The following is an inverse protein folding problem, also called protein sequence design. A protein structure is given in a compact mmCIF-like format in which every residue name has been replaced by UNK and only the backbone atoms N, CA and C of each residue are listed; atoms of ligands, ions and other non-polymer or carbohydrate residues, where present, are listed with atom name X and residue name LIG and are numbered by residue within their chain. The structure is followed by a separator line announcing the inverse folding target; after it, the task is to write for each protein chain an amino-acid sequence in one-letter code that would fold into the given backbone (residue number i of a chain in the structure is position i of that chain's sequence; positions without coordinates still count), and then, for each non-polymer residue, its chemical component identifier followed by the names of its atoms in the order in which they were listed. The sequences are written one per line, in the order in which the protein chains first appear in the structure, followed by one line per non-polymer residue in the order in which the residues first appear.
data_IF_500590537400
#
_entry.id   IF_500590537400
#
_cell.length_a   1.000
_cell.length_b   1.000
_cell.length_c   1.000
_cell.angle_alpha   90.00
_cell.angle_beta   90.00
_cell.angle_gamma   90.00
#
_symmetry.space_group_name_H-M   'P 1'
#
loop_
_entity.id
_entity.type
_entity.pdbx_description
1 polymer ?
#
# COMPACT_ATOMS: atom_id res chain seq x y z
N UNK A 1 43.30 20.93 4.11
CA UNK A 1 42.78 19.85 2.78
C UNK A 1 41.69 19.54 3.32
N UNK A 2 40.76 19.87 1.82
CA UNK A 2 39.16 19.51 1.94
C UNK A 2 38.52 18.27 1.95
N UNK A 3 38.09 17.43 2.11
CA UNK A 3 37.41 16.31 1.78
C UNK A 3 35.80 16.44 0.96
N UNK A 4 35.55 17.56 0.91
CA UNK A 4 34.33 18.23 0.35
C UNK A 4 34.09 17.92 -1.29
N UNK A 5 35.25 17.13 -1.90
CA UNK A 5 34.83 17.14 -3.43
C UNK A 5 34.69 15.90 -3.97
N UNK A 6 35.03 14.49 -3.07
CA UNK A 6 35.67 13.54 -3.34
C UNK A 6 33.88 12.72 -3.70
N UNK A 7 32.51 13.28 -2.55
CA UNK A 7 31.25 12.69 -3.14
C UNK A 7 30.42 13.16 -4.30
N UNK A 8 30.73 13.77 -5.43
CA UNK A 8 29.69 14.49 -6.38
C UNK A 8 29.73 13.52 -7.57
N UNK A 9 30.57 12.06 -7.28
CA UNK A 9 30.63 11.24 -8.90
C UNK A 9 30.62 9.86 -8.68
N UNK A 10 29.16 9.59 -8.31
CA UNK A 10 28.21 8.78 -8.12
C UNK A 10 26.75 8.23 -8.21
N UNK A 11 25.58 9.39 -8.99
CA UNK A 11 24.34 9.82 -9.28
C UNK A 11 24.71 10.02 -11.17
N UNK A 12 25.86 8.91 -11.78
CA UNK A 12 25.73 8.94 -13.05
C UNK A 12 25.46 7.28 -13.37
N UNK A 13 24.61 6.37 -12.94
CA UNK A 13 24.33 4.61 -12.82
C UNK A 13 23.37 4.95 -13.84
N UNK A 14 23.28 4.32 -15.27
CA UNK A 14 22.56 3.07 -15.49
C UNK A 14 21.38 3.63 -16.81
N UNK A 15 21.60 4.87 -17.53
CA UNK A 15 20.58 5.16 -18.59
C UNK A 15 21.26 4.28 -20.22
N UNK A 16 22.55 3.94 -19.77
CA UNK A 16 22.98 3.22 -20.92
C UNK A 16 22.74 1.92 -21.29
N UNK A 17 22.28 0.60 -20.00
CA UNK A 17 22.46 -0.07 -20.03
C UNK A 17 21.65 -0.91 -20.58
N UNK A 18 20.42 -0.03 -20.61
CA UNK A 18 18.71 -0.67 -21.19
C UNK A 18 18.70 -1.00 -22.64
N UNK A 19 19.52 0.47 -23.16
CA UNK A 19 19.86 0.84 -24.98
C UNK A 19 20.67 -0.09 -25.57
N UNK A 20 21.49 -0.95 -24.35
CA UNK A 20 22.63 -1.60 -25.42
C UNK A 20 21.87 -2.90 -25.58
N UNK A 21 21.16 -3.28 -24.83
CA UNK A 21 20.37 -4.88 -24.54
C UNK A 21 19.46 -5.18 -25.80
N UNK A 22 18.98 -4.12 -25.97
CA UNK A 22 17.80 -3.74 -27.24
C UNK A 22 19.00 -3.94 -28.61
N UNK A 23 20.16 -3.21 -28.57
CA UNK A 23 20.39 -3.38 -29.80
C UNK A 23 21.30 -4.31 -30.66
N UNK A 24 21.55 -5.42 -29.10
CA UNK A 24 21.98 -6.64 -29.33
C UNK A 24 20.71 -7.76 -30.16
N UNK A 25 19.85 -7.50 -29.90
CA UNK A 25 18.45 -8.37 -29.98
C UNK A 25 18.58 -8.23 -31.66
N UNK A 26 18.71 -6.94 -32.08
CA UNK A 26 18.02 -6.65 -33.53
C UNK A 26 19.62 -6.92 -34.74
N UNK A 27 20.69 -7.42 -34.04
CA UNK A 27 21.80 -7.44 -35.25
C UNK A 27 22.40 -8.94 -35.32
N UNK A 28 21.35 -9.52 -34.27
CA UNK A 28 22.44 -11.06 -34.66
C UNK A 28 21.43 -11.91 -35.50
N UNK A 29 20.48 -11.69 -36.31
CA UNK A 29 19.68 -12.25 -37.62
C UNK A 29 20.03 -11.39 -38.84
N UNK A 30 21.41 -11.48 -39.75
CA UNK A 30 21.87 -11.04 -40.41
C UNK A 30 21.47 -12.40 -41.38
N UNK A 31 20.76 -12.41 -42.86
CA UNK A 31 20.49 -13.46 -43.65
C UNK A 31 19.39 -13.40 -44.33
N UNK A 32 18.72 -12.31 -44.79
CA UNK A 32 17.62 -12.29 -45.98
C UNK A 32 16.43 -11.84 -45.58
N UNK A 33 15.52 -10.93 -46.25
CA UNK A 33 13.86 -10.49 -45.62
C UNK A 33 13.95 -10.15 -44.50
N UNK A 34 13.29 -8.70 -44.26
CA UNK A 34 12.65 -8.34 -43.00
C UNK A 34 11.31 -7.92 -43.23
N UNK A 35 10.95 -9.26 -43.70
CA UNK A 35 9.18 -9.42 -44.04
C UNK A 35 8.53 -8.96 -42.88
N UNK A 36 7.94 -7.84 -42.13
CA UNK A 36 6.99 -7.17 -41.60
C UNK A 36 7.18 -7.73 -39.96
N UNK A 37 7.24 -8.87 -39.36
CA UNK A 37 7.09 -9.29 -38.35
C UNK A 37 8.23 -8.79 -37.27
N UNK A 38 9.78 -8.49 -38.27
CA UNK A 38 10.62 -8.16 -37.27
C UNK A 38 10.82 -6.69 -36.67
N UNK A 39 10.03 -5.77 -37.49
CA UNK A 39 9.45 -4.59 -37.14
C UNK A 39 8.15 -4.45 -36.26
N UNK A 40 7.26 -5.16 -36.37
CA UNK A 40 6.19 -5.26 -35.48
C UNK A 40 6.76 -6.01 -34.25
N UNK A 41 7.11 -6.63 -33.97
CA UNK A 41 8.23 -7.09 -32.43
C UNK A 41 9.15 -5.93 -32.03
N UNK A 42 9.93 -5.29 -32.35
CA UNK A 42 10.49 -4.66 -32.13
C UNK A 42 9.69 -2.98 -31.82
N UNK A 43 9.15 -2.89 -32.39
CA UNK A 43 7.18 -1.80 -32.04
C UNK A 43 6.75 -2.35 -30.79
N UNK A 44 6.13 -3.41 -30.81
CA UNK A 44 6.01 -4.27 -29.31
C UNK A 44 6.87 -4.46 -28.19
N UNK A 45 8.18 -4.33 -28.35
CA UNK A 45 9.19 -4.50 -27.55
C UNK A 45 9.59 -3.06 -27.04
N UNK A 46 9.59 -1.95 -27.84
CA UNK A 46 10.03 -0.50 -27.30
C UNK A 46 8.51 0.32 -26.72
N UNK A 47 7.32 -0.01 -27.07
CA UNK A 47 5.83 -0.02 -26.88
C UNK A 47 6.20 -0.45 -25.26
N UNK A 48 6.37 -1.46 -24.94
CA UNK A 48 6.57 -2.47 -23.68
C UNK A 48 6.87 -1.55 -22.64
N UNK A 49 8.39 -1.64 -23.61
CA UNK A 49 9.49 -0.76 -22.52
C UNK A 49 8.64 0.58 -22.06
N UNK A 50 8.72 1.51 -23.04
CA UNK A 50 8.01 2.73 -22.79
C UNK A 50 6.41 2.93 -21.96
N UNK A 51 5.44 2.14 -22.25
CA UNK A 51 4.61 1.30 -21.17
C UNK A 51 5.05 1.62 -19.86
N UNK A 52 5.90 0.27 -19.77
CA UNK A 52 6.48 0.21 -18.65
C UNK A 52 7.08 0.97 -17.78
N UNK A 53 7.96 2.21 -18.56
CA UNK A 53 8.71 3.05 -17.79
C UNK A 53 7.38 4.56 -17.75
N UNK A 54 6.63 4.55 -18.09
CA UNK A 54 5.50 5.46 -18.25
C UNK A 54 4.26 5.06 -16.84
N UNK A 55 4.16 3.57 -16.91
CA UNK A 55 3.83 3.41 -15.50
C UNK A 55 4.57 3.43 -14.57
N UNK A 56 5.88 2.83 -14.16
CA UNK A 56 6.83 3.00 -13.26
C UNK A 56 7.25 4.22 -13.03
N UNK A 57 7.15 4.98 -13.98
CA UNK A 57 7.37 6.75 -13.30
C UNK A 57 6.66 7.46 -12.48
N UNK A 58 5.13 7.27 -12.65
CA UNK A 58 3.93 7.24 -12.02
C UNK A 58 3.95 7.10 -10.87
N UNK A 59 4.35 5.70 -10.48
CA UNK A 59 4.05 5.02 -9.50
C UNK A 59 5.58 5.12 -8.47
N UNK A 60 6.27 5.70 -8.73
CA UNK A 60 7.58 5.24 -7.82
C UNK A 60 7.41 6.86 -6.95
N UNK A 61 8.31 6.27 -5.89
CA UNK A 61 8.77 8.12 -4.96
C UNK A 61 9.80 8.34 -5.81
N UNK A 62 9.79 9.64 -6.18
CA UNK A 62 10.71 10.33 -6.75
C UNK A 62 10.75 12.05 -6.03
N UNK A 63 11.84 11.72 -5.11
CA UNK A 63 11.85 12.74 -4.17
C UNK A 63 12.46 14.10 -5.13
N UNK A 64 12.88 14.15 -6.11
CA UNK A 64 12.80 15.65 -7.19
C UNK A 64 11.59 16.33 -7.37
N UNK A 65 10.59 15.55 -7.63
CA UNK A 65 9.02 16.43 -7.38
C UNK A 65 8.73 16.74 -6.19
N UNK A 66 9.43 16.28 -4.92
CA UNK A 66 8.55 16.95 -4.02
C UNK A 66 9.95 18.01 -3.03
N UNK A 67 10.87 18.12 -3.90
CA UNK A 67 12.13 18.84 -3.29
C UNK A 67 11.85 20.38 -2.79
N UNK A 68 10.56 20.92 -3.81
CA UNK A 68 10.95 22.26 -3.47
C UNK A 68 9.16 22.31 -2.78
N UNK A 69 8.97 21.25 -2.81
CA UNK A 69 6.80 20.73 -1.92
C UNK A 69 6.89 20.88 -0.61
N UNK A 70 6.40 22.21 0.10
CA UNK A 70 6.36 22.00 2.11
C UNK A 70 5.34 20.82 1.94
N UNK A 71 5.58 19.91 2.58
CA UNK A 71 4.41 18.70 3.08
C UNK A 71 3.50 19.42 3.57
N UNK A 72 2.06 18.97 3.08
CA UNK A 72 0.71 19.50 4.18
C UNK A 72 0.66 19.07 5.36
N UNK A 73 0.16 19.92 6.39
CA UNK A 73 -0.51 19.44 7.60
C UNK A 73 0.76 19.15 8.50
N UNK A 74 1.71 20.66 8.15
CA UNK A 74 2.40 21.02 9.30
C UNK A 74 3.97 19.83 8.63
N UNK A 75 3.79 18.89 8.19
CA UNK A 75 4.67 17.86 7.69
C UNK A 75 3.72 16.45 7.76
N UNK A 76 2.99 16.17 8.51
CA UNK A 76 2.01 15.14 8.67
C UNK A 76 1.68 14.29 7.73
N UNK A 77 1.21 14.83 6.27
CA UNK A 77 1.14 14.70 5.27
C UNK A 77 -0.69 14.22 5.39
N UNK A 78 -1.11 14.01 6.68
CA UNK A 78 -2.60 13.82 6.67
C UNK A 78 -2.97 14.06 8.15
N UNK A 79 -4.51 14.89 8.71
CA UNK A 79 -4.58 15.59 9.68
C UNK A 79 -4.40 14.66 10.24
N UNK A 80 -4.87 14.58 12.18
CA UNK A 80 -4.66 13.99 12.65
C UNK A 80 -6.58 12.63 13.03
N UNK A 81 -7.80 13.43 12.41
CA UNK A 81 -8.61 13.08 12.10
C UNK A 81 -9.13 12.71 10.59
N UNK A 82 -9.32 11.50 10.46
CA UNK A 82 -9.52 11.08 8.41
C UNK A 82 -10.25 10.28 8.70
N UNK A 83 -11.30 10.17 7.54
CA UNK A 83 -11.95 9.36 7.30
C UNK A 83 -11.87 8.63 5.59
N UNK A 84 -11.23 7.43 5.77
CA UNK A 84 -10.85 6.81 4.49
C UNK A 84 -11.95 5.88 3.93
N UNK A 85 -12.15 6.29 2.64
CA UNK A 85 -13.42 5.39 1.90
C UNK A 85 -12.45 4.42 0.90
N UNK A 86 -12.61 3.17 1.16
CA UNK A 86 -12.45 2.35 -0.06
C UNK A 86 -13.26 2.06 -0.88
N UNK A 87 -12.91 2.63 -2.41
CA UNK A 87 -13.94 2.47 -3.42
C UNK A 87 -13.19 1.04 -4.42
N UNK A 88 -13.98 0.38 -5.36
CA UNK A 88 -14.07 -0.91 -6.36
C UNK A 88 -14.21 0.09 -7.64
N UNK A 89 -12.78 -0.02 -8.40
CA UNK A 89 -12.65 0.70 -9.49
C UNK A 89 -12.89 -0.57 -10.55
N UNK A 90 -13.55 -1.08 -11.50
CA UNK A 90 -14.31 -1.80 -12.34
C UNK A 90 -13.32 -1.83 -13.30
N UNK A 91 -12.67 -1.22 -13.97
CA UNK A 91 -11.57 -1.09 -15.14
C UNK A 91 -10.36 -0.65 -15.14
N UNK A 92 -9.29 -1.06 -13.94
CA UNK A 92 -8.26 -0.47 -13.39
C UNK A 92 -7.44 -1.31 -12.44
N UNK A 93 -6.28 -2.41 -12.88
CA UNK A 93 -5.61 -3.38 -12.22
C UNK A 93 -4.86 -2.36 -10.93
N UNK A 94 -5.63 -1.64 -10.11
CA UNK A 94 -5.45 -0.97 -9.01
C UNK A 94 -6.19 -2.35 -8.17
N UNK A 95 -5.62 -3.02 -7.57
CA UNK A 95 -6.09 -4.06 -6.62
C UNK A 95 -6.90 -3.32 -5.30
N UNK A 96 -7.05 -2.05 -5.04
CA UNK A 96 -7.23 -1.66 -3.98
C UNK A 96 -6.36 0.35 -3.95
N UNK A 97 -7.87 1.41 -4.30
CA UNK A 97 -7.72 2.46 -3.79
C UNK A 97 -8.77 2.56 -2.84
N UNK A 98 -8.09 3.82 -1.71
CA UNK A 98 -8.40 4.23 -0.44
C UNK A 98 -8.56 5.23 -0.39
N UNK A 99 -9.58 6.02 -1.08
CA UNK A 99 -9.59 8.13 -1.11
C UNK A 99 -9.53 8.15 0.89
N UNK A 100 -9.35 9.07 0.80
CA UNK A 100 -8.48 10.25 2.16
C UNK A 100 -9.71 11.37 2.20
N UNK A 101 -10.12 11.57 3.22
CA UNK A 101 -10.95 12.60 3.41
C UNK A 101 -10.34 13.16 4.85
N UNK A 102 -10.18 14.49 4.98
CA UNK A 102 -10.31 15.52 6.30
C UNK A 102 -11.50 15.12 6.80
N UNK A 103 -11.54 16.19 8.29
CA UNK A 103 -12.57 16.08 9.15
C UNK A 103 -13.59 17.07 8.46
N UNK A 104 -13.42 17.91 7.39
CA UNK A 104 -14.28 18.84 6.67
C UNK A 104 -15.25 17.85 5.58
N UNK A 105 -14.36 16.76 5.40
CA UNK A 105 -14.55 16.37 4.26
C UNK A 105 -14.50 16.46 3.00
N UNK A 106 -12.95 17.64 2.73
CA UNK A 106 -12.14 17.84 1.49
C UNK A 106 -11.56 16.23 1.41
N UNK A 107 -11.38 15.84 0.07
CA UNK A 107 -10.48 14.77 -0.05
C UNK A 107 -8.85 15.27 -0.60
N UNK A 108 -7.90 14.71 0.27
CA UNK A 108 -6.88 15.18 0.64
C UNK A 108 -5.54 14.20 -0.41
N UNK A 109 -6.60 13.17 -1.11
CA UNK A 109 -5.47 11.89 -1.57
C UNK A 109 -5.98 10.34 -1.28
N UNK A 110 -5.28 9.45 -1.80
CA UNK A 110 -5.68 8.45 -1.26
C UNK A 110 -4.66 7.27 -1.65
N UNK A 111 -4.82 6.65 -0.92
CA UNK A 111 -3.87 5.09 -0.52
C UNK A 111 -3.82 4.25 -1.79
N UNK A 112 -3.00 3.97 -2.76
CA UNK A 112 -3.09 3.22 -3.87
C UNK A 112 -2.19 1.18 -3.01
N UNK A 113 -3.06 0.59 -3.77
CA UNK A 113 -2.63 -0.73 -3.30
C UNK A 113 -2.14 -1.30 -5.04
N UNK A 114 -1.24 -1.65 -6.16
CA UNK A 114 -0.66 -1.92 -6.81
C UNK A 114 -0.48 -3.26 -6.86
N UNK A 115 -1.20 -4.79 -7.12
CA UNK A 115 -0.88 -6.02 -6.70
C UNK A 115 -1.29 -6.38 -8.58
N UNK A 116 0.32 -6.09 -9.39
CA UNK A 116 0.60 -6.42 -10.54
C UNK A 116 2.04 -8.04 -10.30
N UNK A 117 1.70 -8.52 -10.74
CA UNK A 117 2.43 -9.88 -10.86
C UNK A 117 4.38 -9.53 -10.22
N UNK A 118 4.47 -8.73 -11.00
CA UNK A 118 6.35 -8.03 -10.82
C UNK A 118 6.18 -7.01 -10.10
N UNK A 119 5.19 -6.32 -9.42
CA UNK A 119 5.12 -4.70 -8.92
C UNK A 119 3.91 -5.31 -8.05
N UNK A 120 4.52 -4.91 -6.90
CA UNK A 120 4.20 -4.89 -5.96
C UNK A 120 3.90 -3.83 -4.57
N UNK A 121 3.09 -2.80 -5.01
CA UNK A 121 3.53 -1.48 -3.90
C UNK A 121 1.93 -1.15 -3.52
N UNK A 122 2.32 -0.42 -2.41
CA UNK A 122 1.16 0.55 -1.62
C UNK A 122 2.14 1.59 -1.23
N UNK A 123 1.13 2.24 -1.37
CA UNK A 123 1.77 4.10 -0.87
C UNK A 123 0.57 4.90 -1.20
N UNK A 124 0.76 6.53 -0.72
CA UNK A 124 -0.06 7.49 -0.85
C UNK A 124 0.25 8.47 -1.39
N UNK A 125 -0.79 8.60 -2.09
CA UNK A 125 -0.61 10.31 -3.02
C UNK A 125 -1.69 11.13 -2.34
N UNK A 126 -1.09 12.41 -2.97
CA UNK A 126 -2.17 13.53 -2.45
C UNK A 126 -3.20 13.54 -3.73
N UNK A 127 -3.85 15.16 -3.03
CA UNK A 127 -4.81 15.06 -4.14
C UNK A 127 -4.59 15.51 -5.59
N UNK A 128 -3.41 16.36 -5.94
CA UNK A 128 -2.20 16.58 -7.08
C UNK A 128 -1.95 15.13 -7.53
N UNK A 129 -1.56 14.25 -7.35
CA UNK A 129 -1.30 12.81 -7.77
C UNK A 129 0.27 12.69 -7.64
N UNK A 130 0.52 13.49 -6.69
CA UNK A 130 1.94 13.28 -5.87
C UNK A 130 2.83 12.12 -5.04
N UNK A 131 3.17 10.94 -5.36
CA UNK A 131 3.47 10.22 -4.30
C UNK A 131 4.27 10.52 -3.17
N UNK A 132 3.95 10.58 -2.17
CA UNK A 132 4.84 11.58 -0.43
C UNK A 132 5.12 10.28 -0.21
N UNK A 133 4.85 8.58 0.10
CA UNK A 133 4.63 7.58 0.70
C UNK A 133 4.45 6.25 0.13
N UNK A 134 5.96 5.55 0.46
CA UNK A 134 5.51 3.92 -0.22
C UNK A 134 5.97 3.29 0.49
N UNK A 135 5.18 2.37 1.20
CA UNK A 135 5.40 1.02 1.76
C UNK A 135 6.20 0.09 0.71
N UNK A 136 7.00 -0.52 1.15
CA UNK A 136 8.15 -1.58 0.89
C UNK A 136 7.79 -2.44 1.50
N UNK A 137 8.12 -3.68 0.80
CA UNK A 137 7.96 -5.14 1.62
C UNK A 137 9.44 -5.19 2.35
N UNK A 138 9.70 -5.77 3.67
CA UNK A 138 10.99 -5.98 3.89
C UNK A 138 12.03 -6.63 3.34
N UNK A 139 11.30 -7.94 2.95
CA UNK A 139 12.05 -9.12 1.64
C UNK A 139 11.20 -9.70 0.49
N UNK A 140 11.97 -9.82 -0.39
CA UNK A 140 11.07 -10.84 -2.00
C UNK A 140 10.19 -12.01 -0.90
N UNK A 141 10.47 -12.21 0.65
CA UNK A 141 10.21 -13.47 0.82
C UNK A 141 8.79 -12.69 1.78
N UNK A 142 8.59 -11.86 2.08
CA UNK A 142 7.44 -10.85 2.90
C UNK A 142 6.29 -10.60 1.79
N UNK A 143 6.73 -10.69 0.36
CA UNK A 143 5.97 -11.08 -0.89
C UNK A 143 4.88 -11.78 -0.86
N UNK A 144 5.49 -13.10 -0.60
CA UNK A 144 5.04 -14.90 -0.57
C UNK A 144 4.12 -14.32 1.08
N UNK A 145 3.16 -14.87 0.82
CA UNK A 145 1.85 -15.27 2.30
C UNK A 145 2.38 -16.24 2.73
N UNK A 146 2.83 -16.41 4.39
CA UNK A 146 1.34 -14.96 4.95
C UNK A 146 2.15 -14.29 5.52
N UNK A 147 3.63 -14.44 6.06
CA UNK A 147 4.02 -13.18 6.33
C UNK A 147 3.96 -11.72 5.68
N UNK A 148 3.33 -10.75 7.02
CA UNK A 148 3.47 -9.09 6.49
C UNK A 148 4.51 -8.42 7.17
N UNK A 149 5.39 -7.98 6.25
CA UNK A 149 6.79 -7.27 6.67
C UNK A 149 6.49 -6.21 5.50
N UNK A 150 6.63 -5.12 6.09
CA UNK A 150 6.85 -3.49 5.48
C UNK A 150 8.17 -2.61 6.04
N UNK A 151 8.82 -1.74 4.94
CA UNK A 151 9.41 -0.59 5.20
C UNK A 151 8.63 0.74 5.03
N UNK A 152 8.15 0.97 6.09
CA UNK A 152 7.59 2.79 5.74
C UNK A 152 8.29 3.59 5.77
N UNK A 153 8.35 4.23 4.53
CA UNK A 153 9.51 5.60 4.66
C UNK A 153 8.54 6.51 3.62
N UNK A 154 8.64 7.90 3.96
CA UNK A 154 8.61 9.12 2.88
C UNK A 154 9.17 9.26 1.74
N UNK A 155 8.89 9.91 0.66
CA UNK A 155 9.90 9.60 -0.67
C UNK A 155 10.27 11.21 -0.43
N UNK A 156 10.44 12.11 0.56
CA UNK A 156 10.75 13.27 0.95
C UNK A 156 12.22 12.83 1.66
N UNK A 157 12.84 11.46 1.56
CA UNK A 157 14.00 10.98 2.63
C UNK A 157 15.48 11.55 1.78
N UNK A 158 16.68 11.99 2.42
CA UNK A 158 18.07 12.02 1.94
C UNK A 158 18.81 13.38 1.39
N UNK A 159 19.72 13.31 0.99
CA UNK A 159 20.78 14.60 0.74
C UNK A 159 20.25 15.89 0.37
N UNK A 160 18.76 16.14 0.15
CA UNK A 160 18.11 16.76 -0.04
C UNK A 160 16.18 16.99 0.64
N UNK A 161 16.42 15.96 1.20
CA UNK A 161 14.66 14.90 1.87
C UNK A 161 15.01 15.84 3.41
N UNK A 162 13.76 15.67 3.89
CA UNK A 162 13.74 16.15 5.14
C UNK A 162 13.27 15.73 6.09
N UNK A 163 12.95 13.98 6.22
CA UNK A 163 13.31 13.23 7.13
C UNK A 163 13.85 12.02 6.80
N UNK A 164 14.60 11.57 7.84
CA UNK A 164 15.55 9.71 7.61
C UNK A 164 14.68 9.27 8.55
N UNK A 165 13.25 9.54 8.87
CA UNK A 165 12.63 8.47 9.74
C UNK A 165 12.13 7.38 8.82
N UNK A 166 12.11 5.97 9.21
CA UNK A 166 11.44 4.57 8.82
C UNK A 166 10.94 4.22 9.78
N UNK A 167 9.94 3.49 9.65
CA UNK A 167 8.70 2.36 10.30
C UNK A 167 9.16 1.08 9.55
N UNK A 168 9.62 0.05 10.54
CA UNK A 168 9.60 -1.25 9.81
C UNK A 168 8.19 -2.18 10.93
N UNK A 169 7.26 -1.99 10.02
CA UNK A 169 6.03 -2.88 10.48
C UNK A 169 6.09 -5.03 10.09
N UNK A 170 6.17 -5.17 10.79
CA UNK A 170 6.03 -6.83 11.38
C UNK A 170 4.62 -7.03 11.65
N UNK A 171 4.52 -8.35 11.51
CA UNK A 171 2.99 -9.05 12.07
C UNK A 171 3.55 -10.24 12.85
N UNK A 172 3.14 -10.29 13.94
CA UNK A 172 3.21 -11.06 15.00
C UNK A 172 2.04 -12.39 15.08
N UNK A 173 2.71 -13.00 13.83
CA UNK A 173 2.17 -14.54 13.24
C UNK A 173 2.04 -15.42 14.38
N UNK A 174 2.61 -15.39 15.45
CA UNK A 174 1.88 -16.71 16.24
C UNK A 174 0.65 -16.01 17.95
N UNK A 175 -0.42 -14.86 17.46
CA UNK A 175 -0.89 -14.38 18.03
C UNK A 175 -1.98 -14.66 16.93
N UNK A 176 -2.05 -14.75 15.99
CA UNK A 176 -3.15 -15.11 15.10
C UNK A 176 -3.72 -16.65 15.75
N UNK A 177 -5.24 -16.53 16.23
CA UNK A 177 -6.07 -17.70 16.64
C UNK A 177 -6.39 -18.60 14.98
N UNK A 178 -5.06 -18.80 14.13
CA UNK A 178 -5.88 -19.19 13.12
C UNK A 178 -6.84 -20.16 12.74
N UNK A 179 -7.21 -20.97 13.96
CA UNK A 179 -8.39 -21.89 14.11
C UNK A 179 -9.95 -20.97 14.57
N UNK A 180 -9.62 -19.94 14.90
CA UNK A 180 -10.99 -18.94 15.31
C UNK A 180 -11.27 -18.00 14.43
N UNK A 181 -10.39 -17.37 13.56
CA UNK A 181 -10.83 -16.72 12.49
C UNK A 181 -11.88 -16.64 12.06
N UNK A 182 -13.11 -17.42 12.33
CA UNK A 182 -13.99 -17.82 11.81
C UNK A 182 -15.26 -16.72 11.79
N UNK A 183 -15.25 -16.12 13.06
CA UNK A 183 -16.17 -15.44 14.01
C UNK A 183 -15.28 -13.53 14.19
N UNK A 184 -14.54 -14.15 14.98
CA UNK A 184 -13.35 -13.41 15.86
C UNK A 184 -12.20 -13.46 15.22
N UNK A 185 -11.56 -12.57 14.60
CA UNK A 185 -10.28 -12.88 14.11
C UNK A 185 -9.45 -11.28 14.87
N UNK A 186 -8.16 -11.78 15.18
CA UNK A 186 -7.20 -10.39 16.03
C UNK A 186 -5.91 -10.68 14.91
N UNK A 187 -5.46 -9.73 14.69
CA UNK A 187 -3.96 -9.74 14.31
C UNK A 187 -3.29 -8.68 14.93
N UNK A 188 -1.98 -9.20 15.08
CA UNK A 188 -1.11 -7.91 16.25
C UNK A 188 0.16 -7.95 15.07
N UNK A 189 0.33 -6.42 15.14
CA UNK A 189 1.45 -6.09 14.01
C UNK A 189 2.67 -4.77 15.57
N UNK A 190 3.73 -5.31 15.32
CA UNK A 190 5.02 -4.86 15.65
C UNK A 190 5.37 -3.69 14.85
N UNK A 191 5.46 -2.45 15.37
CA UNK A 191 5.93 -1.34 14.54
C UNK A 191 7.08 -0.41 15.42
N UNK A 192 8.18 -0.73 14.87
CA UNK A 192 9.89 -0.15 15.16
C UNK A 192 9.75 0.93 14.49
N UNK A 193 10.16 2.10 15.84
CA UNK A 193 11.17 3.13 14.82
C UNK A 193 12.53 3.18 14.67
N UNK A 194 12.86 3.52 13.55
CA UNK A 194 14.09 3.23 12.87
C UNK A 194 14.85 4.73 11.85
N UNK A 195 15.85 4.89 11.89
CA UNK A 195 16.44 6.26 11.31
C UNK A 195 17.60 5.35 10.35
N UNK A 196 17.05 6.24 8.88
CA UNK A 196 17.70 5.46 7.81
C UNK A 196 17.92 6.40 6.99
N UNK A 197 19.32 7.40 6.18
CA UNK A 197 19.46 8.68 5.35
C UNK A 197 19.63 8.57 4.08
N UNK A 198 19.01 6.88 3.57
CA UNK A 198 18.49 6.99 2.18
C UNK A 198 17.68 5.74 2.28
N UNK A 199 16.86 6.04 1.11
CA UNK A 199 15.62 5.00 0.79
C UNK A 199 15.97 3.40 0.85
N UNK A 200 15.34 3.05 1.60
CA UNK A 200 15.92 1.97 1.92
C UNK A 200 15.50 0.82 0.89
N UNK A 201 15.94 -0.01 0.07
CA UNK A 201 15.75 -0.88 -0.80
C UNK A 201 15.53 -2.69 -0.65
N UNK A 202 14.37 -3.00 -1.25
CA UNK A 202 14.00 -4.50 -0.75
C UNK A 202 15.09 -5.39 -0.98
N UNK A 203 14.67 -6.36 0.01
CA UNK A 203 16.31 -7.03 0.01
C UNK A 203 16.04 -8.66 -0.65
N UNK A 204 16.77 -9.56 -0.44
CA UNK A 204 15.96 -10.97 -0.39
C UNK A 204 15.17 -11.24 0.84
N UNK A 205 16.10 -11.41 2.08
CA UNK A 205 15.43 -11.99 3.75
C UNK A 205 16.12 -10.01 4.24
N UNK A 206 14.64 -9.92 5.22
CA UNK A 206 14.91 -9.04 6.13
C UNK A 206 15.95 -8.86 6.96
N UNK A 207 16.27 -7.91 7.65
CA UNK A 207 17.32 -8.10 9.07
C UNK A 207 17.53 -8.82 9.84
N UNK A 208 18.11 -9.84 10.77
CA UNK A 208 18.00 -10.36 12.05
C UNK A 208 16.60 -9.51 12.96
N UNK A 209 16.90 -8.40 12.97
CA UNK A 209 16.50 -7.43 13.64
C UNK A 209 15.13 -7.19 13.53
N UNK A 210 14.51 -7.00 11.86
CA UNK A 210 13.62 -6.40 11.47
C UNK A 210 12.32 -6.64 12.61
N UNK A 211 11.93 -5.45 13.06
CA UNK A 211 10.39 -5.21 13.90
C UNK A 211 10.77 -5.61 15.50
N UNK A 212 11.77 -6.44 15.87
CA UNK A 212 12.16 -7.03 17.06
C UNK A 212 11.77 -6.14 18.12
N UNK A 213 12.22 -4.49 18.34
CA UNK A 213 11.89 -3.62 19.33
C UNK A 213 10.65 -2.62 18.98
N UNK A 214 9.37 -2.79 19.17
CA UNK A 214 8.58 -1.83 18.79
C UNK A 214 8.49 -1.11 19.75
N UNK A 215 8.73 0.22 18.86
CA UNK A 215 7.68 1.45 19.59
C UNK A 215 6.48 1.33 19.57
N UNK A 216 5.73 0.75 18.51
CA UNK A 216 4.04 0.74 19.26
C UNK A 216 3.88 -0.63 18.60
N UNK A 217 2.58 -1.07 19.25
CA UNK A 217 1.46 -2.22 18.94
C UNK A 217 0.36 -1.93 17.89
N UNK A 218 -0.17 -2.55 16.88
CA UNK A 218 -1.40 -2.62 16.23
C UNK A 218 -2.07 -3.43 16.69
N UNK A 219 -2.80 -3.75 16.95
CA UNK A 219 -3.92 -4.52 16.85
C UNK A 219 -4.78 -4.55 15.96
N UNK A 220 -5.47 -5.91 15.47
CA UNK A 220 -6.79 -5.52 14.72
C UNK A 220 -7.67 -6.46 15.22
N UNK A 221 -9.09 -6.20 15.79
CA UNK A 221 -9.73 -6.83 16.16
C UNK A 221 -10.94 -6.74 15.52
N UNK A 222 -11.65 -7.97 14.62
CA UNK A 222 -12.57 -8.31 13.53
C UNK A 222 -13.49 -9.52 14.09
N UNK A 223 -15.03 -8.80 13.55
CA UNK A 223 -16.01 -9.55 13.96
C UNK A 223 -16.88 -9.62 12.69
N UNK A 224 -17.76 -10.37 12.40
CA UNK A 224 -18.21 -10.53 11.66
C UNK A 224 -19.55 -9.56 11.98
N UNK A 225 -19.83 -8.83 10.61
CA UNK A 225 -21.55 -7.93 10.73
C UNK A 225 -21.88 -8.27 9.24
N UNK A 226 -23.42 -8.16 9.72
CA UNK A 226 -24.30 -8.44 8.47
C UNK A 226 -24.33 -7.17 7.32
N UNK A 227 -23.53 -7.54 6.11
CA UNK A 227 -23.61 -6.50 5.03
C UNK A 227 -24.49 -7.08 3.70
N UNK A 228 -25.27 -6.01 3.25
CA UNK A 228 -26.33 -6.26 2.34
C UNK A 228 -25.00 -6.75 1.08
N UNK A 229 -25.23 -7.95 0.16
CA UNK A 229 -24.41 -8.53 -1.01
C UNK A 229 -25.31 -7.75 -2.22
N UNK A 230 -25.31 -6.32 -2.72
CA UNK A 230 -25.35 -5.86 -4.17
C UNK A 230 -24.34 -6.89 -4.68
N UNK A 231 -24.68 -7.58 -5.56
CA UNK A 231 -24.10 -8.36 -6.97
C UNK A 231 -23.60 -7.07 -7.46
N UNK A 232 -22.76 -6.09 -7.42
CA UNK A 232 -22.45 -5.20 -8.10
C UNK A 232 -21.74 -5.45 -9.61
N UNK A 233 -22.09 -6.98 -10.11
CA UNK A 233 -22.08 -7.45 -11.30
C UNK A 233 -22.74 -8.32 -12.26
N UNK A 234 -24.15 -8.10 -11.22
CA UNK A 234 -25.08 -9.13 -11.88
C UNK A 234 -26.73 -8.21 -12.04
N UNK A 235 -27.29 -8.83 -12.91
CA UNK A 235 -29.22 -8.17 -13.02
C UNK A 235 -29.22 -8.27 -11.14
N UNK A 236 -30.29 -7.51 -10.86
CA UNK A 236 -30.52 -7.22 -9.27
C UNK A 236 -31.91 -7.90 -9.00
N UNK A 237 -31.56 -9.64 -8.94
CA UNK A 237 -32.68 -10.42 -8.80
C UNK A 237 -32.45 -10.70 -7.47
N UNK A 238 -30.91 -10.89 -7.53
CA UNK A 238 -30.71 -11.88 -6.31
C UNK A 238 -30.02 -10.15 -4.61
N UNK A 239 -31.04 -9.44 -4.15
CA UNK A 239 -30.29 -8.64 -2.77
C UNK A 239 -30.26 -9.77 -2.13
N UNK A 240 -28.83 -10.24 -1.73
CA UNK A 240 -28.42 -11.38 -0.55
C UNK A 240 -27.98 -10.69 0.38
N UNK A 241 -28.38 -10.88 1.73
CA UNK A 241 -27.80 -10.71 2.86
C UNK A 241 -26.64 -11.25 2.82
N UNK A 242 -25.33 -11.38 3.59
CA UNK A 242 -23.97 -11.47 3.23
C UNK A 242 -23.30 -11.18 4.93
N UNK A 243 -22.18 -11.79 5.15
CA UNK A 243 -21.74 -11.02 6.38
C UNK A 243 -20.37 -11.01 5.96
N UNK A 244 -19.49 -10.01 6.19
CA UNK A 244 -18.09 -9.56 6.03
C UNK A 244 -17.64 -9.11 7.48
N UNK A 245 -16.27 -9.40 7.26
CA UNK A 245 -15.29 -9.00 8.64
C UNK A 245 -15.39 -7.56 8.40
N UNK A 246 -15.84 -6.83 9.78
CA UNK A 246 -15.43 -5.23 9.96
C UNK A 246 -14.46 -5.80 10.98
N UNK A 247 -13.42 -4.51 10.77
CA UNK A 247 -12.70 -4.32 11.87
C UNK A 247 -12.41 -3.42 12.80
N UNK A 248 -11.56 -2.74 13.82
CA UNK A 248 -11.14 -2.11 14.28
C UNK A 248 -9.79 -2.65 14.70
N UNK A 249 -9.18 -1.08 14.46
CA UNK A 249 -7.35 -0.87 14.96
C UNK A 249 -7.55 -0.39 16.36
N UNK A 250 -6.74 -1.21 16.85
CA UNK A 250 -5.90 0.11 18.14
C UNK A 250 -4.36 0.11 18.09
N UNK A 251 -4.24 1.37 18.13
CA UNK A 251 -2.88 1.46 18.11
C UNK A 251 -1.95 1.92 19.68
N UNK A 252 -1.20 1.12 20.00
CA UNK A 252 -0.83 1.77 21.52
C UNK A 252 0.64 2.02 21.57
N UNK A 253 1.25 2.50 22.26
CA UNK A 253 2.21 2.72 22.53
C UNK A 253 2.93 1.30 23.13
N UNK A 254 3.96 0.92 22.64
CA UNK A 254 4.43 -0.88 23.23
C UNK A 254 5.51 -0.53 24.28
N UNK A 255 5.85 0.71 25.36
CA UNK A 255 6.04 0.44 26.52
C UNK A 255 5.34 0.93 27.51
N UNK A 256 4.38 1.56 27.50
CA UNK A 256 3.04 2.10 28.43
C UNK A 256 2.02 1.26 27.81
N UNK A 257 1.65 0.80 27.15
CA UNK A 257 0.53 0.38 26.46
C UNK A 257 -0.70 1.59 26.16
N UNK A 258 0.05 2.21 26.60
CA UNK A 258 -1.19 4.12 26.28
C UNK A 258 -1.78 3.85 24.63
N UNK A 259 -3.22 4.09 24.65
CA UNK A 259 -3.34 4.36 23.23
C UNK A 259 -3.10 6.18 22.62
N UNK A 260 -2.71 5.48 21.16
CA UNK A 260 -2.05 6.48 20.40
C UNK A 260 -3.26 7.00 19.21
N UNK A 261 -3.84 5.76 18.82
CA UNK A 261 -5.02 6.23 17.70
C UNK A 261 -5.23 4.84 18.00
N UNK A 262 -6.74 5.17 17.21
CA UNK A 262 -8.24 3.97 17.02
C UNK A 262 -8.56 4.41 15.48
N UNK A 263 -8.57 3.29 14.47
CA UNK A 263 -9.88 3.01 13.84
C UNK A 263 -10.92 2.19 13.65
N UNK A 264 -12.16 2.19 13.18
CA UNK A 264 -12.98 1.98 12.80
C UNK A 264 -13.62 2.01 11.30
N UNK A 265 -13.67 0.43 10.90
CA UNK A 265 -14.33 0.31 9.82
C UNK A 265 -15.77 0.22 9.92
N UNK A 266 -16.57 0.84 9.13
CA UNK A 266 -18.11 0.51 8.55
C UNK A 266 -17.87 0.48 7.41
N UNK A 267 -19.48 -0.71 7.09
CA UNK A 267 -19.96 -0.90 5.79
C UNK A 267 -21.03 0.45 5.35
N UNK A 268 -20.61 0.63 4.21
CA UNK A 268 -21.94 1.95 3.78
C UNK A 268 -23.22 0.45 2.83
N UNK A 269 -24.10 0.43 4.03
CA UNK A 269 -25.40 -0.01 3.58
C UNK A 269 -26.50 1.04 2.68
N UNK A 270 -25.85 1.26 1.23
CA UNK A 270 -26.08 2.04 0.81
C UNK A 270 -27.51 1.51 0.02
N UNK A 271 -28.67 2.30 -0.10
CA UNK A 271 -29.55 2.44 -0.96
C UNK A 271 -29.11 2.28 -2.27
N UNK A 272 -30.19 1.35 -3.00
CA UNK A 272 -30.08 1.51 -4.41
C UNK A 272 -29.84 2.33 -5.53
N UNK A 273 -29.67 3.75 -4.76
CA UNK A 273 -30.09 4.78 -5.83
C UNK A 273 -28.14 5.83 -4.94
N UNK A 274 -27.26 4.89 -4.54
CA UNK A 274 -26.77 6.16 -3.87
C UNK A 274 -25.14 5.41 -3.83
N UNK A 275 -24.26 5.45 -4.08
CA UNK A 275 -22.66 5.11 -4.38
C UNK A 275 -22.57 3.72 -4.79
N UNK A 276 -22.80 2.66 -4.97
CA UNK A 276 -22.31 1.11 -5.38
C UNK A 276 -20.75 0.86 -5.77
N UNK A 277 -19.96 2.17 -5.77
CA UNK A 277 -18.79 2.19 -5.69
C UNK A 277 -18.01 2.06 -4.34
N UNK A 278 -18.69 2.51 -2.92
CA UNK A 278 -17.93 2.64 -2.16
C UNK A 278 -17.79 0.97 -0.75
N UNK A 279 -16.94 0.32 -1.00
CA UNK A 279 -17.12 -0.85 -0.20
C UNK A 279 -16.96 -0.60 1.33
N UNK A 280 -16.14 0.02 1.64
CA UNK A 280 -15.90 0.56 3.43
C UNK A 280 -15.52 1.79 3.30
N UNK A 281 -15.87 2.56 4.38
CA UNK A 281 -15.29 3.48 5.29
C UNK A 281 -14.76 3.40 6.55
N UNK A 282 -13.62 3.81 6.65
CA UNK A 282 -12.74 3.56 8.39
C UNK A 282 -12.76 5.50 9.09
N UNK A 283 -13.03 5.51 9.88
CA UNK A 283 -13.08 6.66 10.97
C UNK A 283 -11.89 6.54 11.68
N UNK A 284 -10.82 6.82 11.32
CA UNK A 284 -9.22 6.97 11.91
C UNK A 284 -9.25 8.24 12.71
N UNK A 285 -8.99 8.05 14.29
CA UNK A 285 -8.93 8.60 15.46
C UNK A 285 -7.67 9.05 16.21
N UNK A 286 -6.87 9.86 16.00
CA UNK A 286 -5.72 10.19 16.52
C UNK A 286 -5.90 10.92 17.95
N UNK A 287 -5.46 9.84 19.13
CA UNK A 287 -6.07 10.01 20.18
C UNK A 287 -4.57 11.32 21.04
N UNK A 288 -4.08 11.07 20.87
CA UNK A 288 -2.54 11.93 21.30
C UNK A 288 -1.58 12.30 20.27
N UNK A 289 -1.88 13.60 20.21
CA UNK A 289 -0.84 14.59 19.00
C UNK A 289 0.59 14.12 19.57
N UNK A 290 1.20 13.85 18.92
CA UNK A 290 3.05 13.87 18.50
C UNK A 290 3.62 12.66 19.24
N UNK A 291 3.42 11.16 18.38
CA UNK A 291 4.51 10.54 18.41
C UNK A 291 4.47 9.78 16.83
N UNK A 292 3.92 9.71 16.78
CA UNK A 292 3.47 8.57 15.31
C UNK A 292 2.94 9.83 14.25
N UNK A 293 3.90 9.53 13.39
CA UNK A 293 3.03 10.32 11.96
C UNK A 293 1.95 10.16 12.02
N UNK A 294 0.63 10.75 11.25
CA UNK A 294 -0.50 10.46 11.23
C UNK A 294 -0.79 9.57 9.54
N UNK A 295 0.55 9.79 8.88
CA UNK A 295 -0.19 8.92 7.37
C UNK A 295 0.82 7.66 8.18
N UNK A 296 1.42 7.32 8.86
CA UNK A 296 1.79 5.96 9.41
C UNK A 296 0.47 5.52 9.82
N UNK A 297 -0.52 6.03 10.37
CA UNK A 297 -1.61 5.54 11.19
C UNK A 297 -2.44 5.27 9.90
N UNK A 298 -2.61 6.36 9.37
CA UNK A 298 -3.69 6.13 7.87
C UNK A 298 -3.20 4.39 7.13
N UNK A 299 -2.13 4.40 7.02
CA UNK A 299 -1.09 3.49 6.65
C UNK A 299 -1.82 1.91 7.11
N UNK A 300 -1.68 2.18 8.28
CA UNK A 300 -1.84 1.30 9.35
C UNK A 300 -3.65 0.74 9.43
N UNK A 301 -4.37 1.96 9.09
CA UNK A 301 -5.79 1.58 9.13
C UNK A 301 -6.14 0.59 7.60
N UNK A 302 -5.58 1.06 6.56
CA UNK A 302 -5.78 0.15 5.20
C UNK A 302 -5.36 -0.66 4.71
N UNK A 303 -4.42 -1.47 5.78
CA UNK A 303 -3.40 -2.50 6.05
C UNK A 303 -4.45 -3.62 5.58
N UNK A 304 -5.62 -4.22 6.15
CA UNK A 304 -6.21 -5.63 6.60
C UNK A 304 -7.14 -5.50 5.58
N UNK A 305 -7.83 -4.63 4.36
CA UNK A 305 -8.96 -5.15 4.16
C UNK A 305 -8.41 -5.65 2.36
N UNK A 306 -7.39 -6.57 2.25
CA UNK A 306 -6.86 -7.57 1.63
C UNK A 306 -7.52 -8.46 1.65
N UNK A 307 -8.97 -8.37 0.87
CA UNK A 307 -9.88 -9.76 0.90
C UNK A 307 -9.32 -10.87 1.43
N UNK A 308 -9.12 -11.63 2.01
CA UNK A 308 -8.90 -13.04 1.80
C UNK A 308 -9.90 -13.58 1.17
N UNK A 309 -9.48 -13.62 -0.22
CA UNK A 309 -10.95 -14.11 -1.42
C UNK A 309 -10.59 -15.83 -1.29
N UNK A 310 -9.34 -16.19 -1.06
CA UNK A 310 -9.15 -17.35 -0.80
C UNK A 310 -10.17 -18.54 0.25
N UNK A 311 -10.92 -17.64 0.91
CA UNK A 311 -12.00 -18.60 1.79
C UNK A 311 -13.25 -18.66 1.39
N UNK A 312 -13.20 -18.00 0.17
CA UNK A 312 -14.72 -18.17 -0.27
C UNK A 312 -14.92 -19.10 -1.83
N UNK A 313 -13.99 -20.11 -1.78
CA UNK A 313 -14.10 -21.56 -2.15
C UNK A 313 -14.61 -22.75 -1.44
N UNK A 314 -15.05 -22.16 -0.22
CA UNK A 314 -15.88 -22.94 0.80
C UNK A 314 -16.99 -22.28 0.64
N UNK A 315 -18.48 -23.14 -0.38
CA UNK A 315 -19.39 -22.82 -0.44
C UNK A 315 -20.23 -23.77 1.18
N UNK A 316 -20.52 -22.81 2.14
CA UNK A 316 -21.11 -23.39 3.34
C UNK A 316 -22.35 -22.12 2.56
N UNK A 317 -23.36 -22.97 2.43
CA UNK A 317 -24.77 -21.93 2.12
C UNK A 317 -25.54 -22.57 3.31
N UNK A 318 -25.57 -21.56 4.34
CA UNK A 318 -26.21 -21.94 5.70
C UNK A 318 -27.28 -20.82 4.84
N UNK A 319 -28.35 -22.31 4.49
CA UNK A 319 -30.15 -21.91 4.31
C UNK A 319 -30.76 -21.99 5.43
N UNK A 320 -30.57 -20.92 6.03
CA UNK A 320 -31.79 -20.63 7.16
C UNK A 320 -32.82 -20.77 6.52
N UNK A 321 -33.44 -22.08 6.53
CA UNK A 321 -35.06 -22.50 6.29
C UNK A 321 -35.60 -21.93 7.59
N UNK A 322 -36.84 -20.76 6.68
CA UNK A 322 -37.53 -20.81 8.16
C UNK A 322 -39.15 -21.22 8.18
#
# INVERSE_FOLDING_TARGET
MDESLLEREEVGRDRSSCYAALWLCCHLRSGGRWDGCGRLTAFFCLFTVAFWIGVTRNLYCDPDVLQNIRPPFDGQLMPANITLVERKYLLIQFTKLVDVYDATHAHIGYFYDINLFIIMRFGFSDANGRIWFEARYASFLSRFKPIIEYNLQRCDVGGVGRTSLLYELKEVWWKESYWRCFVNCSRLFNLAERTASTQVRERLIPEANFGLDPTFQVSFDGWLAPTLRGQITGPVSSFGTGVRQVWSMHLKNATDGELVAKAKQHFVIGTASQDMRVLSRWKVVTVRQSELPNWVIGFLAVLDDIDSTLSQHGHVAYQIDR
#
